data_IF_265806249184
#
_entry.id   IF_265806249184
#
_cell.length_a   1.000
_cell.length_b   1.000
_cell.length_c   1.000
_cell.angle_alpha   90.00
_cell.angle_beta   90.00
_cell.angle_gamma   90.00
#
_symmetry.space_group_name_H-M   'P 1'
#
loop_
_entity.id
_entity.type
_entity.pdbx_description
1 polymer ?
#
# COMPACT_ATOMS: atom_id res chain seq x y z
N UNK A 1 0.07 -9.46 -7.13
CA UNK A 1 -0.72 -9.64 -6.11
C UNK A 1 -0.53 -8.24 -5.47
N UNK A 2 -1.78 -8.05 -4.37
CA UNK A 2 -2.13 -6.67 -3.34
C UNK A 2 -1.94 -7.24 -2.32
N UNK A 3 -1.46 -7.22 -1.40
CA UNK A 3 -1.45 -7.12 -0.22
C UNK A 3 -1.84 -5.30 0.55
N UNK A 4 -2.65 -5.87 1.83
CA UNK A 4 -2.69 -4.45 2.64
C UNK A 4 -2.47 -5.31 4.52
N UNK A 5 -1.52 -4.46 4.90
CA UNK A 5 -1.43 -4.09 6.30
C UNK A 5 -1.60 -3.65 6.71
N UNK A 6 -2.45 -3.74 8.17
CA UNK A 6 -2.72 -2.65 9.04
C UNK A 6 -1.68 -2.52 10.59
N UNK A 7 -0.69 -1.44 10.19
CA UNK A 7 0.63 -1.59 11.41
C UNK A 7 0.05 -1.22 13.15
N UNK A 8 0.33 -1.58 13.79
CA UNK A 8 0.08 -1.72 14.95
C UNK A 8 0.75 0.17 15.46
N UNK A 9 -0.28 0.83 16.59
CA UNK A 9 -0.27 1.66 17.00
C UNK A 9 1.62 2.34 17.26
N UNK A 10 2.02 0.94 17.67
CA UNK A 10 3.59 1.59 18.18
C UNK A 10 4.35 1.33 17.01
N UNK A 11 3.80 0.96 15.66
CA UNK A 11 4.88 0.70 14.61
C UNK A 11 5.02 1.98 14.06
N UNK A 12 5.15 3.25 14.35
CA UNK A 12 4.83 4.26 13.69
C UNK A 12 6.32 4.80 12.65
N UNK A 13 7.02 4.02 13.63
CA UNK A 13 8.38 4.42 12.73
C UNK A 13 8.71 3.96 11.07
N UNK A 14 7.94 2.50 11.21
CA UNK A 14 7.87 1.73 9.82
C UNK A 14 6.82 2.37 8.76
N UNK A 15 5.84 3.04 9.45
CA UNK A 15 5.17 4.18 8.57
C UNK A 15 5.90 4.86 7.67
N UNK A 16 6.62 6.02 8.62
CA UNK A 16 7.47 6.91 8.26
C UNK A 16 8.77 6.06 7.40
N UNK A 17 9.50 5.31 7.66
CA UNK A 17 10.42 4.74 6.91
C UNK A 17 9.90 4.03 5.59
N UNK A 18 8.56 3.53 5.01
CA UNK A 18 8.00 3.78 3.77
C UNK A 18 7.90 4.61 3.28
N UNK A 19 7.05 5.66 4.12
CA UNK A 19 6.90 6.98 3.22
C UNK A 19 7.83 7.52 2.55
N UNK A 20 9.34 7.83 3.10
CA UNK A 20 10.48 8.34 3.02
C UNK A 20 11.54 7.54 2.02
N UNK A 21 10.83 6.42 1.68
CA UNK A 21 11.42 5.15 0.68
C UNK A 21 12.67 4.10 1.25
N UNK A 22 12.96 4.16 2.62
CA UNK A 22 13.77 3.27 3.16
C UNK A 22 13.56 2.14 3.27
N UNK A 23 12.40 1.68 3.34
CA UNK A 23 11.75 0.27 3.02
C UNK A 23 10.19 0.51 1.90
N UNK A 24 10.90 0.33 0.59
CA UNK A 24 10.27 0.52 -0.42
C UNK A 24 9.97 -1.05 -1.43
N UNK A 25 10.08 -2.09 -0.25
CA UNK A 25 9.97 -3.29 -1.19
C UNK A 25 9.20 -3.99 -0.52
N UNK A 26 8.33 -5.24 -1.04
CA UNK A 26 8.11 -6.46 -0.17
C UNK A 26 8.68 -7.79 -0.80
N UNK A 27 8.64 -8.80 -0.09
CA UNK A 27 9.10 -10.22 0.29
C UNK A 27 8.32 -10.83 0.42
N UNK A 28 7.87 -12.00 0.32
CA UNK A 28 7.17 -12.97 0.36
C UNK A 28 7.40 -14.89 0.59
N UNK A 29 7.40 -15.66 1.59
CA UNK A 29 7.94 -17.36 1.10
C UNK A 29 6.47 -17.88 0.89
N UNK A 30 7.19 -18.29 -0.32
CA UNK A 30 5.66 -19.95 -0.30
C UNK A 30 6.53 -21.00 -0.13
N UNK A 31 5.97 -22.10 -0.78
CA UNK A 31 6.26 -23.38 -0.30
C UNK A 31 5.05 -23.68 -2.32
N UNK A 32 5.45 -24.08 -3.20
CA UNK A 32 4.61 -24.55 -4.16
C UNK A 32 4.06 -26.05 -3.98
N UNK A 33 2.90 -26.38 -4.59
CA UNK A 33 2.36 -27.22 -3.95
C UNK A 33 1.72 -28.32 -5.58
N UNK A 34 1.29 -27.66 -6.42
CA UNK A 34 0.74 -27.42 -7.70
C UNK A 34 1.31 -26.12 -8.56
N UNK A 35 1.98 -26.52 -9.55
CA UNK A 35 2.50 -25.57 -10.36
C UNK A 35 2.24 -25.75 -12.18
N UNK A 36 2.59 -24.43 -13.04
CA UNK A 36 2.14 -24.90 -14.88
C UNK A 36 3.13 -24.39 -15.17
N UNK A 37 3.72 -24.64 -16.12
CA UNK A 37 5.04 -24.18 -17.36
C UNK A 37 4.54 -24.11 -18.42
N UNK A 38 4.39 -22.72 -18.96
CA UNK A 38 4.05 -22.46 -20.21
C UNK A 38 4.82 -21.65 -21.24
N UNK A 39 5.23 -22.08 -22.32
CA UNK A 39 6.47 -20.96 -23.36
C UNK A 39 5.44 -20.43 -24.30
N UNK A 40 5.14 -19.08 -24.42
CA UNK A 40 4.31 -18.28 -24.85
C UNK A 40 5.67 -16.64 -25.39
N UNK A 41 5.25 -16.55 -26.65
CA UNK A 41 6.57 -16.05 -27.33
C UNK A 41 7.91 -15.60 -27.17
N UNK A 42 8.11 -17.10 -26.86
CA UNK A 42 9.32 -16.76 -26.50
C UNK A 42 9.89 -17.09 -24.73
N UNK A 43 8.94 -16.39 -24.65
CA UNK A 43 9.07 -16.23 -22.94
C UNK A 43 8.97 -17.07 -22.14
N UNK A 44 9.36 -17.86 -20.81
CA UNK A 44 8.77 -19.16 -19.83
C UNK A 44 7.62 -18.44 -18.96
N UNK A 45 6.17 -18.38 -18.82
CA UNK A 45 5.16 -18.39 -17.89
C UNK A 45 4.84 -19.37 -16.65
N UNK A 46 5.54 -18.84 -15.76
CA UNK A 46 4.56 -19.85 -14.60
C UNK A 46 3.50 -19.77 -13.50
N UNK A 47 2.42 -20.82 -13.65
CA UNK A 47 1.25 -20.64 -13.06
C UNK A 47 1.13 -21.53 -11.98
N UNK A 48 1.29 -20.85 -10.20
CA UNK A 48 1.22 -21.41 -9.23
C UNK A 48 -0.37 -21.45 -9.02
N UNK A 49 -0.53 -23.04 -9.17
CA UNK A 49 -2.38 -23.40 -9.02
C UNK A 49 -2.07 -23.74 -7.28
N UNK A 50 -1.80 -24.25 -7.06
CA UNK A 50 -1.34 -24.58 -5.60
C UNK A 50 -0.21 -24.20 -4.74
N UNK A 51 0.07 -23.04 -3.66
CA UNK A 51 0.77 -23.00 -2.62
C UNK A 51 0.43 -22.76 -1.21
N UNK A 52 1.28 -23.08 -0.69
CA UNK A 52 1.62 -22.71 0.96
C UNK A 52 1.95 -21.39 1.35
N UNK A 53 1.11 -20.04 1.74
CA UNK A 53 2.26 -18.68 1.86
C UNK A 53 2.96 -19.12 3.60
N UNK A 54 4.02 -18.38 3.55
CA UNK A 54 4.04 -18.47 5.14
C UNK A 54 4.29 -17.28 5.79
N UNK A 55 4.92 -16.44 4.82
CA UNK A 55 5.17 -14.98 5.24
C UNK A 55 4.78 -14.19 4.42
N UNK A 56 4.78 -12.81 4.59
CA UNK A 56 4.58 -11.48 3.87
C UNK A 56 5.55 -10.64 4.88
N UNK A 57 6.49 -9.58 4.06
CA UNK A 57 7.47 -9.11 4.87
C UNK A 57 7.78 -7.50 4.07
N UNK A 58 7.98 -6.34 5.00
CA UNK A 58 8.69 -5.29 4.21
C UNK A 58 9.62 -5.49 4.16
N UNK A 59 10.72 -4.92 3.22
CA UNK A 59 12.19 -5.20 2.89
C UNK A 59 12.46 -3.76 2.19
N UNK A 60 13.59 -3.43 2.45
CA UNK A 60 14.52 -1.77 2.01
C UNK A 60 14.42 -2.27 0.82
N UNK A 61 14.68 -3.81 -0.05
CA UNK A 61 14.69 -4.16 -1.93
C UNK A 61 14.07 -5.17 -1.86
N UNK A 62 12.91 -4.72 -2.77
CA UNK A 62 12.27 -6.11 -2.85
C UNK A 62 12.67 -7.11 -4.15
N UNK A 63 12.43 -8.09 -4.18
CA UNK A 63 13.15 -9.11 -4.96
C UNK A 63 12.84 -9.05 -6.54
N UNK A 64 11.94 -8.10 -7.09
CA UNK A 64 11.42 -7.86 -8.16
C UNK A 64 11.13 -6.51 -8.31
N UNK A 65 10.97 -5.70 -9.40
CA UNK A 65 11.02 -4.24 -9.58
C UNK A 65 9.01 -3.96 -9.31
N UNK A 66 8.50 -5.24 -9.40
CA UNK A 66 6.97 -4.87 -9.15
C UNK A 66 6.46 -5.26 -7.88
N UNK A 67 7.78 -5.56 -6.93
CA UNK A 67 7.41 -5.86 -5.45
C UNK A 67 7.96 -4.82 -4.76
N UNK A 68 6.66 -3.45 -4.84
CA UNK A 68 6.53 -2.05 -4.27
C UNK A 68 5.92 -2.06 -2.92
N UNK A 69 6.14 -0.78 -1.81
CA UNK A 69 5.43 -1.07 -1.02
C UNK A 69 5.20 0.74 -0.91
N UNK A 70 3.62 0.91 -0.49
CA UNK A 70 3.26 2.51 -0.61
C UNK A 70 2.42 2.58 1.05
N UNK A 71 2.45 3.68 2.05
CA UNK A 71 1.62 4.13 2.67
C UNK A 71 0.67 4.54 1.78
N UNK A 72 -1.08 3.85 2.15
CA UNK A 72 -1.72 3.98 1.65
C UNK A 72 -2.57 5.54 3.02
N UNK A 73 -2.85 6.43 2.54
CA UNK A 73 -3.60 7.56 3.17
C UNK A 73 -4.83 7.07 3.34
N UNK A 74 -4.75 6.50 4.62
CA UNK A 74 -6.21 6.42 5.38
C UNK A 74 -6.91 8.11 5.72
N UNK A 75 -7.40 8.55 4.76
CA UNK A 75 -8.33 9.70 4.56
C UNK A 75 -9.05 9.48 5.87
N UNK A 76 -9.19 9.44 7.22
CA UNK A 76 -10.14 10.27 8.08
C UNK A 76 -10.90 11.27 7.52
N UNK A 77 -12.04 10.91 7.10
CA UNK A 77 -12.85 11.80 6.30
C UNK A 77 -12.97 13.20 7.02
N UNK A 78 -12.30 14.25 6.91
CA UNK A 78 -11.99 15.54 7.46
C UNK A 78 -12.99 15.12 8.78
N UNK A 79 -12.78 15.23 9.58
CA UNK A 79 -13.66 15.56 11.13
C UNK A 79 -14.20 16.90 10.52
N UNK A 80 -15.87 17.07 10.52
CA UNK A 80 -16.64 17.92 9.97
C UNK A 80 -16.52 19.42 10.56
N UNK A 81 -15.45 20.18 9.50
CA UNK A 81 -15.27 21.24 10.11
C UNK A 81 -16.10 22.55 10.23
N UNK A 82 -16.35 23.19 11.73
CA UNK A 82 -17.69 23.17 12.69
C UNK A 82 -18.57 24.46 11.42
N UNK A 83 -19.18 23.81 10.61
CA UNK A 83 -19.92 24.03 9.41
C UNK A 83 -20.43 25.45 9.87
N UNK A 84 -20.93 26.39 11.07
CA UNK A 84 -20.90 27.66 11.16
C UNK A 84 -20.14 28.46 10.58
N UNK A 85 -18.84 28.07 11.59
CA UNK A 85 -17.31 28.53 10.79
C UNK A 85 -17.08 28.68 9.88
N UNK A 86 -17.31 27.58 8.90
CA UNK A 86 -17.27 28.08 7.16
C UNK A 86 -18.25 28.80 6.32
N UNK A 87 -19.73 28.74 6.91
CA UNK A 87 -20.58 29.78 6.32
C UNK A 87 -20.34 31.24 6.29
N UNK A 88 -19.60 31.58 7.83
CA UNK A 88 -19.61 32.77 8.48
C UNK A 88 -18.49 33.13 7.49
N UNK A 89 -17.34 32.65 7.34
CA UNK A 89 -16.26 32.91 6.07
C UNK A 89 -16.92 33.18 4.91
N UNK A 90 -17.56 32.16 4.43
CA UNK A 90 -18.50 32.54 2.91
C UNK A 90 -19.00 33.88 2.63
N UNK A 91 -20.31 33.77 3.84
CA UNK A 91 -21.00 34.95 4.19
C UNK A 91 -20.08 36.56 4.11
N UNK A 92 -19.21 36.08 4.94
CA UNK A 92 -18.18 37.82 4.64
C UNK A 92 -17.43 38.21 3.39
N UNK A 93 -17.39 36.85 2.51
CA UNK A 93 -16.66 36.97 1.56
C UNK A 93 -17.33 37.55 0.22
N UNK A 94 -18.86 37.21 0.10
CA UNK A 94 -19.57 36.89 -0.58
C UNK A 94 -20.72 38.77 -0.29
N UNK A 95 -20.28 39.25 0.74
CA UNK A 95 -20.57 40.55 1.24
C UNK A 95 -19.64 41.78 1.07
N UNK A 96 -18.46 41.65 0.33
CA UNK A 96 -17.25 42.28 0.14
C UNK A 96 -17.11 42.72 -1.37
N UNK A 97 -17.95 41.93 -2.41
CA UNK A 97 -18.21 41.81 -3.48
C UNK A 97 -18.87 42.61 -3.57
#
# INVERSE_FOLDING_TARGET
>A
MRFSLDLPSWANDIKESVARGDISGMSFRFNNEKDSWEQRDGQSYRTLHDLTLHHVALVVRGAYPQAYVEVRSHTEPPAMTNMNAVWAELNYRLRKN
#
